data_IF_282534461392
#
_entry.id   IF_282534461392
#
_cell.length_a   1.000
_cell.length_b   1.000
_cell.length_c   1.000
_cell.angle_alpha   90.00
_cell.angle_beta   90.00
_cell.angle_gamma   90.00
#
_symmetry.space_group_name_H-M   'P 1'
#
loop_
_entity.id
_entity.type
_entity.pdbx_description
1 polymer ?
#
# COMPACT_ATOMS: atom_id res chain seq x y z
N UNK A 1 10.09 -12.40 32.43
CA UNK A 1 10.95 -12.58 31.58
C UNK A 1 10.07 -11.31 31.15
N UNK A 2 10.76 -9.93 31.63
CA UNK A 2 10.42 -8.68 31.43
C UNK A 2 10.80 -8.26 29.69
N UNK A 3 9.69 -8.01 28.62
CA UNK A 3 9.67 -7.48 27.51
C UNK A 3 9.97 -6.24 27.88
N UNK A 4 11.01 -5.44 28.17
CA UNK A 4 11.11 -3.97 27.70
C UNK A 4 10.65 -3.52 26.91
N UNK A 5 9.63 -2.11 27.65
CA UNK A 5 8.86 -1.69 27.21
C UNK A 5 9.86 -0.10 26.03
N UNK A 6 10.58 -0.34 25.38
CA UNK A 6 11.01 0.59 24.51
C UNK A 6 10.51 1.51 24.01
N UNK A 7 11.02 2.55 24.82
CA UNK A 7 10.64 3.87 24.00
C UNK A 7 9.24 3.87 23.07
N UNK A 8 7.53 4.61 23.73
CA UNK A 8 6.71 4.56 22.58
C UNK A 8 6.77 5.56 21.75
N UNK A 9 7.83 6.41 21.46
CA UNK A 9 8.34 7.56 20.68
C UNK A 9 8.60 7.42 19.94
N UNK A 10 9.72 6.33 19.70
CA UNK A 10 10.60 5.78 18.43
C UNK A 10 9.55 4.87 18.10
N UNK A 11 8.85 4.01 18.76
CA UNK A 11 7.60 2.81 18.01
C UNK A 11 6.88 3.14 17.23
N UNK A 12 6.46 4.81 17.45
CA UNK A 12 5.05 5.24 17.00
C UNK A 12 5.73 5.60 15.24
N UNK A 13 6.84 6.29 15.05
CA UNK A 13 7.51 6.33 13.76
C UNK A 13 8.13 5.15 13.26
N UNK A 14 8.12 4.32 13.76
CA UNK A 14 8.76 3.29 13.12
C UNK A 14 7.32 2.23 12.50
N UNK A 15 6.62 1.82 13.97
CA UNK A 15 4.74 1.46 13.14
C UNK A 15 4.53 2.45 11.99
N UNK A 16 4.02 4.16 11.97
CA UNK A 16 3.94 4.77 10.82
C UNK A 16 4.84 4.13 9.50
N UNK A 17 5.75 4.45 9.47
CA UNK A 17 6.50 3.78 8.50
C UNK A 17 6.32 2.67 8.06
N UNK A 18 6.32 1.61 8.69
CA UNK A 18 5.58 -0.05 8.30
C UNK A 18 4.10 0.12 7.74
N UNK A 19 3.51 0.61 8.22
CA UNK A 19 1.87 1.12 7.33
C UNK A 19 2.22 2.18 6.31
N UNK A 20 2.74 3.18 6.30
CA UNK A 20 2.59 3.98 5.42
C UNK A 20 3.47 2.79 3.66
N UNK A 21 4.48 2.17 3.87
CA UNK A 21 5.10 1.18 2.91
C UNK A 21 4.28 0.51 2.96
N UNK A 22 3.78 -0.45 3.15
CA UNK A 22 2.77 -1.91 3.34
C UNK A 22 1.50 -1.16 2.37
N UNK A 23 0.87 -0.14 2.73
CA UNK A 23 -0.06 0.48 2.07
C UNK A 23 0.50 1.03 0.71
N UNK A 24 1.26 1.64 0.75
CA UNK A 24 1.72 2.26 -0.60
C UNK A 24 1.99 1.42 -1.60
N UNK A 25 2.81 0.17 -0.68
CA UNK A 25 2.91 -0.74 -2.59
C UNK A 25 1.40 -1.70 -2.65
N UNK A 26 0.77 -1.98 -1.93
CA UNK A 26 -0.34 -2.31 -2.24
C UNK A 26 -1.71 -1.48 -2.91
N UNK A 27 -1.39 -0.06 -2.82
CA UNK A 27 -2.09 0.35 -3.90
C UNK A 27 -1.30 0.78 -5.25
N UNK A 28 -0.41 0.07 -5.54
CA UNK A 28 0.35 0.18 -6.09
C UNK A 28 0.83 1.23 -7.04
N UNK A 29 1.01 2.22 -6.18
CA UNK A 29 1.96 3.64 -6.03
C UNK A 29 3.26 3.58 -6.86
N UNK A 30 3.99 4.34 -7.67
CA UNK A 30 5.47 3.96 -8.25
C UNK A 30 6.26 4.79 -7.59
N UNK A 31 7.26 4.20 -6.93
CA UNK A 31 8.29 4.63 -6.34
C UNK A 31 9.17 5.25 -7.42
N UNK A 32 9.27 6.65 -6.72
CA UNK A 32 9.75 7.69 -7.49
C UNK A 32 11.27 8.02 -6.76
N UNK A 33 11.73 7.85 -5.10
CA UNK A 33 12.46 7.12 -4.31
C UNK A 33 14.25 7.35 -5.10
N UNK A 34 13.96 6.63 -6.33
CA UNK A 34 15.32 6.11 -6.79
C UNK A 34 16.11 7.72 -7.53
N UNK A 35 16.41 8.70 -6.69
CA UNK A 35 17.40 9.61 -6.87
C UNK A 35 19.10 10.07 -6.80
N UNK A 36 19.03 8.51 -5.94
CA UNK A 36 20.81 8.41 -5.76
C UNK A 36 21.14 7.02 -5.02
N UNK A 37 22.01 6.65 -5.36
CA UNK A 37 22.65 5.47 -4.73
C UNK A 37 22.57 4.10 -4.56
N UNK A 38 21.65 3.50 -5.46
CA UNK A 38 21.53 1.96 -5.83
C UNK A 38 21.65 1.76 -7.34
N UNK A 39 23.02 0.99 -7.74
CA UNK A 39 23.44 0.78 -8.88
C UNK A 39 22.76 -0.15 -10.45
N UNK A 40 21.39 -0.45 -9.98
CA UNK A 40 20.60 -1.21 -10.65
C UNK A 40 19.39 -0.59 -11.35
N UNK A 41 19.42 0.51 -11.55
CA UNK A 41 18.51 0.85 -13.00
C UNK A 41 18.45 2.11 -12.91
N UNK A 42 18.19 2.91 -14.19
CA UNK A 42 18.35 4.35 -14.64
C UNK A 42 17.76 5.27 -13.21
N UNK A 43 18.32 6.11 -13.39
CA UNK A 43 17.74 7.47 -12.18
C UNK A 43 16.63 8.04 -12.93
N UNK A 44 15.29 8.11 -11.77
CA UNK A 44 14.56 9.12 -12.17
C UNK A 44 14.45 10.00 -12.32
N UNK A 45 14.67 11.06 -13.15
CA UNK A 45 14.02 12.86 -12.73
C UNK A 45 13.08 13.06 -12.50
N UNK A 46 13.68 14.60 -11.91
CA UNK A 46 13.22 15.37 -11.20
C UNK A 46 11.38 15.76 -11.91
N UNK A 47 11.67 15.49 -13.07
CA UNK A 47 10.82 16.11 -13.90
C UNK A 47 9.40 15.10 -14.15
N UNK A 48 10.01 13.84 -14.54
CA UNK A 48 9.00 12.31 -14.43
C UNK A 48 8.53 11.93 -13.25
N UNK A 49 9.24 12.36 -11.95
CA UNK A 49 8.66 12.10 -10.74
C UNK A 49 7.80 12.94 -10.41
N UNK A 50 8.02 14.08 -11.20
CA UNK A 50 6.81 15.38 -10.78
C UNK A 50 5.55 15.02 -11.21
N UNK A 51 5.98 14.57 -12.80
CA UNK A 51 4.63 14.02 -13.44
C UNK A 51 4.12 13.08 -12.64
N UNK A 52 4.36 11.57 -12.68
CA UNK A 52 4.28 10.72 -11.73
C UNK A 52 3.37 11.36 -10.47
N UNK A 53 3.75 12.45 -9.67
CA UNK A 53 3.03 12.37 -8.61
C UNK A 53 1.92 13.05 -8.93
N UNK A 54 1.91 13.87 -10.18
CA UNK A 54 0.39 14.94 -10.56
C UNK A 54 -0.45 13.17 -10.96
N UNK A 55 0.12 12.11 -11.70
CA UNK A 55 -0.88 11.23 -12.33
C UNK A 55 -1.57 10.49 -11.18
N UNK A 56 -0.64 10.14 -10.38
CA UNK A 56 -0.87 9.27 -9.13
C UNK A 56 -1.75 10.37 -7.75
N UNK A 57 -1.68 11.47 -8.06
CA UNK A 57 -2.12 12.70 -7.03
C UNK A 57 -3.44 11.88 -6.12
N UNK A 58 -4.10 11.28 -6.85
CA UNK A 58 -5.81 10.97 -6.17
C UNK A 58 -5.47 9.65 -5.48
N UNK A 59 -4.53 8.25 -5.60
CA UNK A 59 -4.07 8.02 -4.75
C UNK A 59 -3.26 7.94 -3.97
N UNK A 60 -2.16 9.09 -4.17
CA UNK A 60 -1.63 9.58 -2.72
C UNK A 60 -2.38 10.22 -1.51
N UNK A 61 -3.90 10.67 -2.25
CA UNK A 61 -4.64 11.59 -1.24
C UNK A 61 -5.34 9.90 -0.47
N UNK A 62 -5.68 9.12 -1.34
CA UNK A 62 -5.81 7.40 -0.56
C UNK A 62 -5.19 7.13 0.27
N UNK A 63 -3.83 6.85 0.13
CA UNK A 63 -2.62 6.45 0.88
C UNK A 63 -2.82 7.33 2.44
N UNK A 64 -2.69 8.74 2.14
CA UNK A 64 -2.30 9.65 3.24
C UNK A 64 -4.04 9.17 4.86
N UNK A 65 -4.92 9.05 3.79
CA UNK A 65 -6.37 8.99 4.31
C UNK A 65 -6.48 7.18 4.87
N UNK A 66 -5.89 6.74 4.11
CA UNK A 66 -5.95 4.86 5.04
C UNK A 66 -4.54 4.75 6.21
N UNK A 67 -3.49 5.52 5.70
CA UNK A 67 -2.63 5.57 6.83
C UNK A 67 -2.66 6.24 8.26
N UNK A 68 -3.29 7.09 7.88
CA UNK A 68 -4.41 8.15 8.96
C UNK A 68 -5.10 6.95 9.92
N UNK A 69 -5.81 6.77 9.18
CA UNK A 69 -7.20 5.79 9.77
C UNK A 69 -6.25 4.39 10.38
N UNK A 70 -5.53 3.78 10.07
CA UNK A 70 -4.76 2.88 10.14
C UNK A 70 -3.47 3.63 11.44
N UNK A 71 -3.33 4.42 11.72
CA UNK A 71 -2.23 5.16 12.55
C UNK A 71 -2.80 4.92 13.74
N UNK A 72 -4.57 5.79 13.57
CA UNK A 72 -5.47 5.55 14.77
C UNK A 72 -6.01 4.74 15.30
N UNK A 73 -6.25 3.65 14.52
CA UNK A 73 -6.77 2.44 15.06
C UNK A 73 -5.68 1.74 15.89
N UNK A 74 -4.12 1.81 15.46
CA UNK A 74 -3.65 1.10 15.89
C UNK A 74 -3.42 1.67 17.21
N UNK A 75 -3.06 2.96 17.34
CA UNK A 75 -3.54 3.65 19.23
C UNK A 75 -4.17 3.08 19.85
N UNK A 76 -5.25 3.08 19.47
CA UNK A 76 -7.03 2.55 19.57
C UNK A 76 -7.13 0.85 20.14
N UNK A 77 -6.45 0.01 19.33
CA UNK A 77 -6.22 -1.26 20.01
C UNK A 77 -5.20 -1.77 20.66
N UNK A 78 -4.40 -0.88 20.74
CA UNK A 78 -2.75 -1.24 21.22
C UNK A 78 -1.99 -2.76 21.22
N UNK A 79 -2.29 -3.32 20.10
CA UNK A 79 -1.87 -4.82 19.82
C UNK A 79 -0.69 -4.69 19.29
N UNK A 80 0.23 -6.07 19.23
CA UNK A 80 1.17 -6.00 18.68
C UNK A 80 1.21 -5.18 17.23
N UNK A 81 2.06 -5.00 16.29
CA UNK A 81 2.28 -4.77 15.10
C UNK A 81 1.59 -5.86 14.13
N UNK A 82 2.53 -6.89 14.19
CA UNK A 82 2.00 -7.80 13.75
C UNK A 82 0.84 -8.79 13.57
N UNK A 83 -0.31 -8.35 14.92
CA UNK A 83 -1.31 -9.02 14.94
C UNK A 83 -2.31 -8.00 14.22
N UNK A 84 -1.86 -6.75 14.64
CA UNK A 84 -2.75 -5.04 13.67
C UNK A 84 -3.01 -5.78 12.03
N UNK A 85 -1.66 -5.78 11.61
CA UNK A 85 -1.29 -6.41 10.15
C UNK A 85 -2.00 -7.11 9.96
N UNK A 86 -2.14 -8.52 10.18
CA UNK A 86 -2.59 -9.35 9.75
C UNK A 86 -4.34 -9.67 10.27
N UNK A 87 -4.57 -8.60 11.23
CA UNK A 87 -6.38 -8.53 11.11
C UNK A 87 -6.57 -7.31 11.11
N UNK A 88 -6.54 -6.37 11.42
CA UNK A 88 -7.18 -4.88 10.80
C UNK A 88 -6.68 -4.22 10.00
N UNK A 89 -5.45 -4.31 9.49
CA UNK A 89 -4.96 -4.00 8.20
C UNK A 89 -5.73 -4.55 6.88
N UNK A 90 -5.16 -5.96 7.07
CA UNK A 90 -5.44 -7.03 5.71
C UNK A 90 -6.71 -6.45 5.60
N UNK A 91 -8.09 -6.48 6.92
CA UNK A 91 -9.27 -6.84 6.03
C UNK A 91 -9.76 -5.68 5.60
N UNK A 92 -9.25 -4.59 6.13
CA UNK A 92 -9.45 -3.10 5.48
C UNK A 92 -9.07 -2.88 4.03
N UNK A 93 -7.63 -3.14 4.25
CA UNK A 93 -7.00 -3.18 2.44
C UNK A 93 -8.06 -4.48 1.92
N UNK A 94 -8.17 -5.27 2.21
CA UNK A 94 -9.08 -6.32 0.76
C UNK A 94 -10.08 -5.62 0.90
N UNK A 95 -10.77 -5.21 1.76
CA UNK A 95 -12.33 -4.23 1.47
C UNK A 95 -12.37 -2.88 0.76
N UNK A 96 -11.18 -1.97 1.06
CA UNK A 96 -10.67 -1.19 -0.29
C UNK A 96 -10.60 -1.52 -1.74
N UNK A 97 -9.43 -2.69 -1.68
CA UNK A 97 -9.28 -2.81 -3.24
C UNK A 97 -10.43 -3.77 -3.80
N UNK A 98 -11.15 -4.87 -2.90
CA UNK A 98 -12.46 -4.85 -3.62
C UNK A 98 -13.39 -3.77 -4.14
N UNK A 99 -13.80 -2.81 -3.46
CA UNK A 99 -14.72 -1.85 -3.78
C UNK A 99 -13.62 -1.07 -4.45
N UNK A 100 -12.42 -0.68 -5.61
CA UNK A 100 -11.97 -0.19 -6.73
C UNK A 100 -11.98 -1.15 -7.36
N UNK A 101 -12.00 -2.45 -7.51
CA UNK A 101 -11.67 -3.62 -8.48
C UNK A 101 -13.42 -3.44 -9.15
N UNK A 102 -14.46 -3.37 -8.27
CA UNK A 102 -15.43 -3.26 -8.51
C UNK A 102 -16.04 -2.13 -9.32
N UNK A 103 -15.39 -0.47 -9.08
CA UNK A 103 -15.50 0.69 -9.63
C UNK A 103 -15.15 0.13 -10.89
N UNK A 104 -13.95 -0.30 -11.42
CA UNK A 104 -12.89 -0.23 -12.31
C UNK A 104 -13.85 -1.17 -13.32
N UNK A 105 -14.07 -2.57 -12.81
CA UNK A 105 -14.76 -3.37 -13.60
C UNK A 105 -16.08 -2.37 -14.56
N UNK A 106 -16.66 -1.68 -13.50
CA UNK A 106 -18.10 -1.33 -14.61
C UNK A 106 -17.31 -0.10 -15.32
N UNK A 107 -15.97 0.71 -15.02
CA UNK A 107 -15.94 2.03 -16.01
C UNK A 107 -15.92 1.19 -17.30
N UNK A 108 -14.94 -0.35 -17.34
CA UNK A 108 -14.23 -0.96 -18.08
C UNK A 108 -15.67 -1.74 -19.22
N UNK A 109 -16.67 -1.93 -18.24
CA UNK A 109 -17.99 -2.49 -18.60
C UNK A 109 -18.82 -1.07 -19.52
N UNK A 110 -18.87 -0.13 -18.85
CA UNK A 110 -19.31 0.84 -19.69
C UNK A 110 -19.08 1.93 -20.62
N UNK A 111 -17.18 2.07 -20.82
CA UNK A 111 -16.27 1.87 -22.23
C UNK A 111 -16.61 0.74 -23.22
N UNK A 112 -16.73 -0.41 -22.85
CA UNK A 112 -17.31 -1.04 -23.61
C UNK A 112 -18.71 -1.16 -24.47
N UNK A 113 -19.32 -0.36 -23.51
CA UNK A 113 -21.10 0.01 -24.31
C UNK A 113 -20.80 0.69 -25.11
N UNK A 114 -19.96 1.40 -25.09
CA UNK A 114 -19.75 2.86 -26.28
C UNK A 114 -19.01 2.66 -26.94
N UNK A 115 -18.20 1.42 -27.62
CA UNK A 115 -17.27 0.98 -28.35
C UNK A 115 -16.30 1.45 -28.16
N UNK A 116 -15.17 1.87 -26.49
CA UNK A 116 -14.40 2.45 -26.88
C UNK A 116 -13.32 0.87 -26.09
N UNK A 117 -12.34 0.86 -26.14
CA UNK A 117 -11.49 -0.09 -25.40
C UNK A 117 -10.20 0.30 -24.96
N UNK A 118 -10.29 0.33 -23.65
CA UNK A 118 -9.21 0.86 -22.32
C UNK A 118 -8.00 0.15 -22.73
N UNK A 119 -6.57 0.25 -22.99
CA UNK A 119 -5.66 -0.47 -22.66
C UNK A 119 -5.25 -0.53 -21.44
N UNK A 120 -5.94 -0.76 -20.49
CA UNK A 120 -5.57 -0.82 -18.99
C UNK A 120 -7.08 -2.37 -18.94
N UNK A 121 -6.51 -3.33 -18.00
CA UNK A 121 -7.17 -4.11 -17.55
C UNK A 121 -7.19 -3.96 -16.06
N UNK A 122 -8.67 -4.43 -15.33
CA UNK A 122 -8.77 -4.00 -14.02
C UNK A 122 -7.34 -5.18 -13.14
N UNK A 123 -7.01 -4.67 -11.93
CA UNK A 123 -6.12 -5.38 -11.52
C UNK A 123 -6.54 -6.36 -11.33
N UNK A 124 -6.04 -7.55 -11.73
CA UNK A 124 -6.34 -9.08 -11.09
C UNK A 124 -6.20 -9.34 -9.43
N UNK A 125 -7.07 -9.63 -8.39
CA UNK A 125 -7.22 -10.22 -7.40
C UNK A 125 -5.93 -9.44 -6.49
N UNK A 126 -6.34 -9.67 -5.43
CA UNK A 126 -5.73 -8.74 -4.37
C UNK A 126 -5.21 -9.93 -3.18
N UNK A 127 -4.21 -10.35 -3.88
CA UNK A 127 -3.19 -10.98 -2.71
C UNK A 127 -1.93 -10.07 -2.41
N UNK A 128 -2.48 -9.78 -1.27
CA UNK A 128 -1.75 -8.40 -0.11
C UNK A 128 -0.26 -9.32 -0.23
N UNK A 129 0.53 -8.68 0.09
CA UNK A 129 2.07 -9.01 0.05
C UNK A 129 2.74 -9.79 1.62
N UNK A 130 1.86 -9.43 2.64
CA UNK A 130 1.95 -10.25 3.64
C UNK A 130 1.13 -11.21 3.92
N UNK A 131 0.74 -11.92 2.81
CA UNK A 131 0.01 -12.99 2.53
C UNK A 131 1.03 -13.80 1.85
N UNK A 132 1.67 -13.37 1.28
CA UNK A 132 2.91 -14.29 0.34
C UNK A 132 3.85 -14.88 1.21
N UNK A 133 4.18 -16.10 1.44
CA UNK A 133 4.77 -16.96 2.11
C UNK A 133 6.09 -16.48 1.98
N UNK A 134 6.86 -15.73 3.31
CA UNK A 134 8.25 -15.59 2.98
C UNK A 134 9.30 -16.49 2.26
N UNK A 135 9.94 -16.11 1.03
CA UNK A 135 10.70 -16.68 0.72
C UNK A 135 12.52 -17.98 1.39
N UNK A 136 12.11 -17.37 2.93
CA UNK A 136 12.95 -17.59 3.44
C UNK A 136 12.84 -18.41 4.18
N UNK A 137 11.21 -18.56 4.73
CA UNK A 137 10.59 -19.86 5.70
C UNK A 137 11.29 -21.11 5.83
N UNK A 138 11.77 -21.69 6.77
CA UNK A 138 12.40 -23.54 6.39
C UNK A 138 11.02 -23.72 6.18
N UNK A 139 10.82 -24.70 4.57
CA UNK A 139 9.75 -25.69 5.15
C UNK A 139 9.49 -26.52 6.16
N UNK A 140 8.55 -26.38 6.87
CA UNK A 140 8.48 -27.36 8.10
C UNK A 140 7.96 -29.30 7.65
#
# INVERSE_FOLDING_TARGET
>A
MEYLFRDQSESSGFVLAVLRFLTFNELGLTHTCRSSHNHWGTPVSRDDAAETHEEERLLLLELDILVSEFQQKYLELRIPLPDFLHGYWTDRMKKFLSRRERADAQIVQEARQVGVWLDWEPVDRVELVIEKPCRHAPTV
#
